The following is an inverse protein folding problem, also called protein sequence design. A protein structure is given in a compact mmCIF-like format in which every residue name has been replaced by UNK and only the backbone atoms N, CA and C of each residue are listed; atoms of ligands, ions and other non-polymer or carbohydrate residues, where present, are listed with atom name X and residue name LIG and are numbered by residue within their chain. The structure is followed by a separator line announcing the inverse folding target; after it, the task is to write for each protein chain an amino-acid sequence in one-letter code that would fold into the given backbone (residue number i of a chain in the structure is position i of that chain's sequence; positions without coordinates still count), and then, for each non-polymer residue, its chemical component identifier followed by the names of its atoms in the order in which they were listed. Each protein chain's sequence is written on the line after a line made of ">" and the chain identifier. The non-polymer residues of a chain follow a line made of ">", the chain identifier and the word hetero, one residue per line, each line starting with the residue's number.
data_IF_820666286186
#
_entry.id   IF_820666286186
#
_cell.length_a   1.000
_cell.length_b   1.000
_cell.length_c   1.000
_cell.angle_alpha   90.00
_cell.angle_beta   90.00
_cell.angle_gamma   90.00
#
_symmetry.space_group_name_H-M   'P 1'
#
loop_
_entity.id
_entity.type
_entity.pdbx_description
1 polymer ?
#
# COMPACT_ATOMS: atom_id res chain seq x y z
N UNK A 1 -18.87 11.26 -6.31
CA UNK A 1 -17.86 9.82 -6.01
C UNK A 1 -17.02 10.42 -7.84
N UNK A 2 -17.47 10.47 -8.53
CA UNK A 2 -16.32 10.55 -9.80
C UNK A 2 -15.78 11.94 -9.89
N UNK A 3 -17.25 13.17 -9.42
CA UNK A 3 -16.26 14.43 -9.32
C UNK A 3 -15.11 14.54 -8.32
N UNK A 4 -15.20 14.50 -7.28
CA UNK A 4 -14.38 14.37 -6.33
C UNK A 4 -12.68 13.96 -6.48
N UNK A 5 -13.17 13.00 -7.34
CA UNK A 5 -11.80 11.97 -7.49
C UNK A 5 -10.92 12.29 -8.77
N UNK A 6 -11.37 13.38 -10.26
CA UNK A 6 -11.62 14.07 -10.51
C UNK A 6 -10.88 15.80 -10.21
N UNK A 7 -11.33 16.14 -9.47
CA UNK A 7 -11.40 17.43 -8.70
C UNK A 7 -9.53 17.22 -8.11
N UNK A 8 -9.45 15.96 -7.18
CA UNK A 8 -8.38 15.86 -6.61
C UNK A 8 -7.46 15.65 -7.59
N UNK A 9 -7.79 14.78 -8.84
CA UNK A 9 -6.45 14.49 -9.23
C UNK A 9 -6.11 15.31 -10.59
N UNK A 10 -6.96 16.31 -10.38
CA UNK A 10 -6.26 17.77 -10.98
C UNK A 10 -5.35 18.59 -10.12
N UNK A 11 -5.11 18.07 -9.06
CA UNK A 11 -3.90 18.73 -7.78
C UNK A 11 -3.04 17.81 -7.86
N UNK A 12 -2.92 16.66 -8.85
CA UNK A 12 -1.81 15.36 -8.57
C UNK A 12 -0.37 15.77 -8.61
N UNK A 13 -0.07 17.01 -9.53
CA UNK A 13 1.45 17.48 -9.15
C UNK A 13 1.60 18.17 -8.42
N UNK A 14 0.58 19.30 -7.90
CA UNK A 14 0.71 19.89 -6.74
C UNK A 14 0.65 19.64 -5.16
N UNK A 15 0.11 18.22 -4.81
CA UNK A 15 0.09 17.46 -3.68
C UNK A 15 1.65 16.78 -4.11
N UNK A 16 2.09 15.99 -5.09
CA UNK A 16 3.55 15.43 -5.49
C UNK A 16 4.30 16.39 -5.23
N UNK A 17 4.65 17.48 -5.71
CA UNK A 17 5.98 18.73 -5.15
C UNK A 17 5.74 19.13 -3.97
N UNK A 18 4.36 19.27 -3.17
CA UNK A 18 4.14 19.72 -1.53
C UNK A 18 5.44 18.40 -0.99
N UNK A 19 4.36 17.19 -1.59
CA UNK A 19 5.40 15.85 -0.87
C UNK A 19 6.90 16.00 -0.47
N UNK A 20 7.55 15.99 -2.10
CA UNK A 20 8.33 16.46 -2.20
C UNK A 20 9.56 17.68 -1.43
N UNK A 21 8.15 18.77 -0.94
CA UNK A 21 8.79 19.55 -0.35
C UNK A 21 8.94 19.36 0.79
N UNK A 22 8.20 18.94 1.54
CA UNK A 22 8.51 18.09 3.01
C UNK A 22 9.03 17.16 3.10
N UNK A 23 9.85 16.30 2.34
CA UNK A 23 10.60 15.35 2.19
C UNK A 23 11.86 16.17 2.56
N UNK A 24 12.00 16.65 1.35
CA UNK A 24 13.51 17.70 1.35
C UNK A 24 13.57 18.08 2.65
N UNK A 25 12.38 18.86 3.61
CA UNK A 25 12.70 19.72 4.35
C UNK A 25 12.87 18.73 5.76
N UNK A 26 12.32 17.59 5.90
CA UNK A 26 12.43 17.23 6.95
C UNK A 26 13.68 16.07 7.03
N UNK A 27 14.20 16.39 5.55
CA UNK A 27 15.30 14.48 4.98
C UNK A 27 14.59 13.08 5.61
N UNK A 28 13.48 13.10 5.44
CA UNK A 28 12.77 12.29 5.67
C UNK A 28 12.35 11.40 4.02
N UNK A 29 12.42 9.92 3.90
CA UNK A 29 11.31 9.53 3.25
C UNK A 29 10.11 9.37 3.55
N UNK A 30 9.17 9.68 2.36
CA UNK A 30 7.81 9.35 2.70
C UNK A 30 7.37 8.13 1.60
N UNK A 31 6.64 7.15 1.60
CA UNK A 31 5.68 6.30 1.17
C UNK A 31 4.10 6.71 1.29
N UNK A 32 3.51 8.04 0.05
CA UNK A 32 2.54 8.68 -0.14
C UNK A 32 1.80 7.72 -0.56
N UNK A 33 0.71 7.45 0.01
CA UNK A 33 -0.45 6.91 -0.45
C UNK A 33 -1.84 7.13 0.23
N UNK A 34 -2.95 7.39 -0.91
CA UNK A 34 -2.71 7.57 -2.04
C UNK A 34 -3.28 8.46 -2.82
N UNK A 35 -2.64 8.74 -4.00
CA UNK A 35 -3.24 10.29 -5.39
C UNK A 35 -3.71 9.50 -5.78
N UNK A 36 -5.14 9.86 -5.94
CA UNK A 36 -5.69 9.90 -7.55
C UNK A 36 -5.04 10.65 -8.84
N UNK A 37 -4.47 10.04 -9.98
CA UNK A 37 -3.79 10.49 -10.84
C UNK A 37 -4.71 10.76 -12.28
N UNK A 38 -4.67 11.58 -12.88
CA UNK A 38 -5.07 11.35 -14.13
C UNK A 38 -4.03 10.71 -15.28
N UNK A 39 -2.87 10.93 -15.01
CA UNK A 39 -2.18 10.10 -16.06
C UNK A 39 -1.76 8.79 -15.78
N UNK A 40 -0.89 8.10 -16.98
CA UNK A 40 -0.61 6.73 -16.97
C UNK A 40 0.89 7.00 -16.55
N UNK A 41 2.01 6.38 -16.61
CA UNK A 41 3.03 6.27 -16.08
C UNK A 41 3.82 7.34 -17.42
N UNK A 42 3.07 6.53 -18.83
CA UNK A 42 4.05 7.38 -19.62
C UNK A 42 4.44 8.61 -19.97
N UNK A 43 2.85 9.53 -19.47
CA UNK A 43 2.37 10.77 -19.31
C UNK A 43 1.56 11.07 -19.74
N UNK A 44 0.58 9.89 -20.74
CA UNK A 44 -0.53 10.23 -21.47
C UNK A 44 -1.81 10.01 -20.42
N UNK A 45 -2.54 11.03 -21.03
CA UNK A 45 -4.51 11.19 -20.49
C UNK A 45 -4.63 10.26 -20.65
N UNK A 46 -5.45 10.12 -19.36
CA UNK A 46 -6.79 8.93 -19.17
C UNK A 46 -8.01 9.83 -19.45
N UNK A 47 -8.56 9.60 -20.53
CA UNK A 47 -9.61 10.22 -21.52
C UNK A 47 -10.63 9.66 -21.11
N UNK A 48 -11.45 8.39 -20.96
CA UNK A 48 -12.17 8.04 -20.04
C UNK A 48 -13.01 8.42 -19.31
N UNK A 49 -12.72 9.34 -18.60
CA UNK A 49 -13.01 9.87 -17.42
C UNK A 49 -12.67 9.26 -16.10
N UNK A 50 -11.93 8.15 -15.92
CA UNK A 50 -11.26 7.60 -14.81
C UNK A 50 -9.95 7.97 -14.79
N UNK A 51 -9.22 7.91 -13.28
CA UNK A 51 -7.96 8.14 -13.26
C UNK A 51 -7.43 6.86 -12.15
N UNK A 52 -5.84 7.03 -12.18
CA UNK A 52 -5.11 5.82 -11.47
C UNK A 52 -4.95 6.16 -9.93
N UNK A 53 -5.07 5.44 -8.96
CA UNK A 53 -4.94 5.28 -7.67
C UNK A 53 -3.55 4.85 -7.65
N UNK A 54 -2.71 6.20 -6.94
CA UNK A 54 -1.02 6.01 -7.06
C UNK A 54 -0.62 6.39 -5.94
N UNK A 55 0.69 5.35 -5.38
CA UNK A 55 1.38 5.29 -4.36
C UNK A 55 2.94 5.92 -5.09
N UNK A 56 3.29 6.98 -4.11
CA UNK A 56 4.62 7.18 -4.66
C UNK A 56 5.61 7.17 -3.14
N UNK A 57 6.68 6.75 -3.98
CA UNK A 57 8.52 6.88 -2.95
C UNK A 57 8.52 8.00 -2.98
N UNK A 58 8.99 8.92 -2.50
CA UNK A 58 9.36 10.14 -2.15
C UNK A 58 10.74 10.09 -1.33
N UNK A 59 12.13 10.69 -2.02
CA UNK A 59 13.00 10.68 -1.47
C UNK A 59 13.47 12.18 -0.69
N UNK A 60 14.41 12.44 -0.14
CA UNK A 60 14.71 14.03 0.16
C UNK A 60 14.78 14.96 -1.20
N UNK A 61 15.20 14.01 -2.41
CA UNK A 61 15.59 14.91 -3.15
C UNK A 61 14.81 15.01 -4.47
N UNK A 62 13.85 13.70 -4.66
CA UNK A 62 13.03 13.75 -5.48
C UNK A 62 12.29 12.62 -5.37
N UNK A 63 10.92 12.14 -6.04
CA UNK A 63 10.11 10.89 -6.35
C UNK A 63 11.03 10.07 -6.99
N UNK A 64 11.08 8.60 -6.32
CA UNK A 64 12.19 7.68 -6.74
C UNK A 64 10.97 6.84 -7.46
N UNK A 65 10.25 6.38 -7.35
CA UNK A 65 9.27 5.07 -7.81
C UNK A 65 7.81 5.41 -7.68
N UNK A 66 6.74 5.38 -8.16
CA UNK A 66 5.05 5.22 -8.47
C UNK A 66 4.78 4.24 -8.85
N UNK A 67 3.88 3.67 -7.83
CA UNK A 67 3.07 2.69 -8.09
C UNK A 67 1.81 2.76 -8.25
N UNK A 68 1.12 2.23 -9.28
CA UNK A 68 -0.73 2.05 -10.15
C UNK A 68 -0.77 1.11 -9.51
N UNK A 69 -2.04 0.92 -8.74
CA UNK A 69 -2.50 0.05 -8.00
C UNK A 69 -3.04 -1.14 -8.90
N UNK A 70 -2.81 -1.99 -9.22
CA UNK A 70 -3.05 -3.42 -9.90
C UNK A 70 -4.77 -3.78 -9.51
N UNK A 71 -5.15 -4.48 -8.55
CA UNK A 71 -6.09 -4.25 -7.92
C UNK A 71 -7.44 -3.96 -7.71
N UNK A 72 -8.11 -3.73 -8.75
CA UNK A 72 -9.31 -2.86 -8.43
C UNK A 72 -10.32 -3.54 -7.54
N UNK A 73 -11.00 -2.62 -6.39
CA UNK A 73 -11.97 -3.29 -5.40
C UNK A 73 -13.47 -3.41 -5.91
N UNK A 74 -13.93 -4.55 -6.92
CA UNK A 74 -14.74 -4.83 -7.45
C UNK A 74 -15.31 -5.79 -6.38
N UNK A 75 -16.56 -5.66 -5.51
CA UNK A 75 -17.09 -6.51 -4.68
C UNK A 75 -17.85 -6.50 -3.94
N UNK A 76 -19.12 -7.00 -3.33
CA UNK A 76 -20.21 -6.93 -2.88
C UNK A 76 -20.11 -7.63 -1.55
N UNK A 77 -19.89 -6.51 -0.47
CA UNK A 77 -19.87 -6.44 0.76
C UNK A 77 -21.32 -6.15 1.35
N UNK A 78 -21.36 -7.34 2.83
CA UNK A 78 -22.48 -7.18 3.66
C UNK A 78 -21.95 -5.62 4.72
N UNK A 79 -22.04 -4.46 3.87
CA UNK A 79 -21.89 -3.16 4.50
C UNK A 79 -23.05 -1.86 4.18
N UNK A 80 -23.31 -0.98 4.56
CA UNK A 80 -24.59 -0.09 4.30
C UNK A 80 -24.30 0.36 2.79
N UNK A 81 -23.57 0.13 2.06
CA UNK A 81 -22.42 0.07 0.70
C UNK A 81 -23.22 -0.58 -0.07
N UNK A 82 -23.46 -1.65 0.86
CA UNK A 82 -23.68 -2.78 -0.36
C UNK A 82 -22.81 -3.75 -1.50
N UNK A 83 -21.84 -2.94 -2.15
CA UNK A 83 -21.43 -3.09 -3.52
C UNK A 83 -20.36 -2.00 -3.81
N UNK A 84 -18.67 -2.28 -4.21
CA UNK A 84 -18.23 -1.42 -4.12
C UNK A 84 -17.51 -1.59 -6.00
N UNK A 85 -18.15 -0.86 -6.75
CA UNK A 85 -17.12 -1.10 -8.38
C UNK A 85 -15.78 0.11 -8.33
N UNK A 86 -14.77 -0.19 -7.87
CA UNK A 86 -13.72 0.67 -8.20
C UNK A 86 -13.26 0.80 -9.67
N UNK A 87 -13.04 -0.08 -10.38
CA UNK A 87 -13.33 0.25 -11.77
C UNK A 87 -14.02 0.49 -13.30
N UNK A 88 -14.99 0.97 -12.57
CA UNK A 88 -16.07 1.87 -12.53
C UNK A 88 -15.24 3.88 -12.90
N UNK A 89 -14.52 3.95 -11.83
CA UNK A 89 -13.47 5.55 -11.53
C UNK A 89 -11.91 5.26 -11.21
N UNK A 90 -11.66 3.91 -11.79
CA UNK A 90 -10.16 3.71 -12.06
C UNK A 90 -9.67 3.00 -12.97
N UNK A 91 -9.04 3.28 -13.66
CA UNK A 91 -8.36 2.39 -14.29
C UNK A 91 -6.89 1.61 -13.69
N UNK A 92 -6.67 0.46 -13.77
CA UNK A 92 -5.33 -0.53 -13.14
C UNK A 92 -4.20 -0.11 -13.59
N UNK A 93 -3.41 -0.30 -12.61
CA UNK A 93 -2.04 -0.63 -12.77
C UNK A 93 -1.47 -2.20 -13.41
N UNK A 94 -0.10 -2.11 -13.84
CA UNK A 94 0.00 -3.58 -14.50
C UNK A 94 1.55 -3.62 -14.34
N UNK A 95 2.28 -3.12 -13.58
CA UNK A 95 3.60 -3.12 -12.80
C UNK A 95 3.83 -3.54 -11.61
N UNK A 96 4.59 -3.88 -11.39
CA UNK A 96 5.04 -4.70 -9.79
C UNK A 96 6.85 -3.66 -9.50
N UNK A 97 6.43 -2.92 -8.31
CA UNK A 97 7.60 -1.61 -8.06
C UNK A 97 7.73 -1.59 -6.98
N UNK A 98 9.25 -2.16 -6.74
CA UNK A 98 9.91 -1.85 -5.89
C UNK A 98 11.09 -0.94 -5.86
N UNK A 99 11.00 0.15 -4.91
CA UNK A 99 11.96 1.51 -4.44
C UNK A 99 12.65 1.05 -3.83
N UNK A 100 14.40 1.01 -4.40
CA UNK A 100 15.33 1.08 -3.80
C UNK A 100 15.58 2.34 -2.77
N UNK A 101 16.10 1.85 -1.58
CA UNK A 101 16.22 3.13 -0.41
C UNK A 101 17.18 2.60 0.19
N UNK A 102 18.10 3.71 0.83
CA UNK A 102 19.22 3.42 1.90
C UNK A 102 19.26 2.75 2.87
N UNK A 103 17.84 2.14 3.76
CA UNK A 103 17.81 1.45 4.52
C UNK A 103 16.66 0.32 4.26
N UNK A 104 16.86 -0.49 2.81
CA UNK A 104 16.44 -1.10 2.63
C UNK A 104 15.33 -1.08 1.23
N UNK A 105 14.72 -2.06 0.68
CA UNK A 105 13.71 -2.04 -0.92
C UNK A 105 12.36 -2.00 -0.22
N UNK A 106 11.85 -1.18 -0.98
CA UNK A 106 10.21 -1.17 -0.32
C UNK A 106 9.29 -1.42 -1.28
N UNK A 107 8.78 -2.95 -1.53
CA UNK A 107 7.47 -3.23 -2.23
C UNK A 107 6.51 -2.71 -2.08
N UNK A 108 6.26 -1.80 -3.07
CA UNK A 108 4.65 -1.00 -2.94
C UNK A 108 3.61 -1.63 -3.17
N UNK A 109 2.62 -1.72 -2.19
CA UNK A 109 1.15 -2.19 -2.85
C UNK A 109 0.10 -1.37 -2.48
N UNK A 110 -1.18 -1.91 -2.09
CA UNK A 110 -2.55 -0.06 -2.07
C UNK A 110 -3.38 -1.49 -1.62
N UNK A 111 -3.75 -1.24 -0.67
CA UNK A 111 -5.15 -1.69 0.07
C UNK A 111 -5.62 -3.13 -0.08
N UNK A 112 -6.14 -3.60 -1.58
CA UNK A 112 -7.38 -4.41 -1.82
C UNK A 112 -5.91 -5.54 -2.13
N UNK A 113 -4.57 -4.95 -3.04
CA UNK A 113 -3.37 -5.78 -3.17
C UNK A 113 -2.91 -6.81 -2.26
N UNK A 114 -3.35 -6.33 -1.09
CA UNK A 114 -3.13 -7.48 0.32
C UNK A 114 -3.64 -8.85 0.14
N UNK A 115 -4.66 -8.73 -0.46
CA UNK A 115 -5.44 -10.30 -0.81
C UNK A 115 -4.90 -10.94 -1.89
N UNK A 116 -3.87 -10.69 -2.47
CA UNK A 116 -3.28 -11.51 -4.06
C UNK A 116 -1.45 -11.71 -3.39
N UNK A 117 -1.32 -12.95 -2.54
CA UNK A 117 -0.18 -13.20 -2.18
C UNK A 117 1.07 -13.38 -3.16
N UNK A 118 0.57 -13.20 -5.08
CA UNK A 118 1.12 -13.56 -5.93
C UNK A 118 1.95 -11.92 -6.12
N UNK A 119 1.58 -10.86 -6.08
CA UNK A 119 1.80 -9.45 -5.90
C UNK A 119 3.07 -9.25 -4.87
N UNK A 120 2.82 -10.00 -3.44
CA UNK A 120 3.54 -9.70 -2.19
C UNK A 120 4.98 -10.65 -2.94
N UNK A 121 4.94 -12.09 -3.04
CA UNK A 121 5.91 -12.36 -3.25
C UNK A 121 6.43 -12.06 -4.63
N UNK A 122 5.59 -12.13 -5.56
CA UNK A 122 6.60 -11.43 -6.80
C UNK A 122 7.46 -10.09 -6.09
N UNK A 123 7.12 -9.17 -5.72
CA UNK A 123 7.92 -7.96 -4.92
C UNK A 123 9.15 -8.78 -4.06
N UNK A 124 8.84 -9.40 -3.39
CA UNK A 124 9.64 -10.41 -2.88
C UNK A 124 11.15 -10.87 -3.07
N UNK A 125 10.42 -11.48 -4.56
CA UNK A 125 11.68 -12.30 -5.32
C UNK A 125 12.50 -11.01 -6.14
N UNK A 126 12.13 -10.12 -6.56
CA UNK A 126 12.96 -8.62 -6.89
C UNK A 126 13.46 -8.21 -5.51
N UNK A 127 13.21 -8.63 -4.21
CA UNK A 127 13.96 -8.00 -3.70
C UNK A 127 13.69 -7.15 -2.52
N UNK A 128 12.56 -7.29 -2.35
CA UNK A 128 11.93 -6.36 -1.28
C UNK A 128 12.40 -6.58 -0.09
N UNK A 129 12.43 -5.93 0.81
CA UNK A 129 12.26 -6.41 2.87
C UNK A 129 11.32 -5.28 3.22
N UNK A 130 10.64 -4.24 3.09
CA UNK A 130 9.39 -4.31 3.59
C UNK A 130 8.50 -4.26 2.53
N UNK A 131 7.32 -4.49 2.43
CA UNK A 131 6.21 -4.03 2.08
C UNK A 131 5.50 -2.83 2.49
N UNK A 132 4.80 -2.38 1.77
CA UNK A 132 3.54 -0.85 2.20
C UNK A 132 2.34 -1.28 1.56
N UNK A 133 1.29 -0.49 2.62
CA UNK A 133 0.16 -1.19 1.85
C UNK A 133 -0.98 0.10 2.66
N UNK A 134 -0.42 0.91 1.98
CA UNK A 134 -1.82 2.37 2.12
C UNK A 134 -3.34 1.68 1.96
N UNK A 135 -4.16 2.11 2.63
CA UNK A 135 -5.20 0.97 2.84
C UNK A 135 -6.37 2.32 3.05
N UNK A 136 -8.17 1.76 2.91
CA UNK A 136 -9.24 2.46 2.98
C UNK A 136 -9.88 0.71 3.61
N UNK A 137 -9.97 -0.07 4.00
CA UNK A 137 -10.57 -1.47 4.16
C UNK A 137 -11.85 -1.19 4.73
N UNK A 138 -13.40 -1.66 4.33
CA UNK A 138 -14.17 -1.31 5.02
C UNK A 138 -14.20 -2.02 6.45
N UNK A 139 -15.28 -1.29 7.05
CA UNK A 139 -14.84 -1.94 8.73
C UNK A 139 -15.13 -3.28 8.83
N UNK A 140 -16.42 -3.90 7.82
CA UNK A 140 -16.58 -5.40 8.28
C UNK A 140 -15.57 -6.27 7.82
N UNK A 141 -15.28 -5.87 6.21
CA UNK A 141 -13.83 -6.79 6.24
C UNK A 141 -12.50 -6.28 6.87
N UNK A 142 -11.82 -4.56 7.11
CA UNK A 142 -11.08 -4.46 8.18
C UNK A 142 -10.90 -5.47 9.24
N UNK A 143 -12.17 -5.51 10.05
CA UNK A 143 -12.73 -6.11 11.43
C UNK A 143 -12.19 -7.80 11.46
N UNK A 144 -12.63 -8.54 10.12
CA UNK A 144 -11.93 -9.65 9.60
C UNK A 144 -10.63 -9.88 9.15
N UNK A 145 -10.21 -9.47 8.41
CA UNK A 145 -9.25 -9.98 7.40
C UNK A 145 -7.79 -8.76 7.75
N UNK A 146 -7.81 -7.78 8.01
CA UNK A 146 -6.98 -6.68 8.37
C UNK A 146 -5.99 -7.34 8.90
N UNK A 147 -5.39 -7.54 9.92
CA UNK A 147 -4.38 -8.03 10.65
C UNK A 147 -3.95 -9.83 10.54
N UNK A 148 -4.83 -10.06 9.95
CA UNK A 148 -4.54 -11.62 8.95
C UNK A 148 -3.57 -11.32 7.86
N UNK A 149 -3.87 -10.44 6.62
CA UNK A 149 -3.59 -10.06 5.68
C UNK A 149 -2.09 -9.54 6.12
N UNK A 150 -2.08 -9.05 7.16
CA UNK A 150 -0.65 -8.02 7.28
C UNK A 150 0.42 -9.07 7.73
N UNK A 151 -0.04 -10.09 8.55
CA UNK A 151 0.96 -11.34 9.55
C UNK A 151 0.84 -12.13 7.92
N UNK A 152 0.11 -12.78 7.73
CA UNK A 152 -0.33 -13.44 6.45
C UNK A 152 0.81 -13.13 5.36
N UNK A 153 1.31 -12.10 4.81
CA UNK A 153 2.05 -11.41 3.56
C UNK A 153 3.53 -10.95 4.79
N UNK A 154 3.10 -10.87 5.49
CA UNK A 154 4.71 -10.69 6.40
C UNK A 154 5.31 -12.16 6.33
N UNK A 155 4.55 -12.93 6.87
CA UNK A 155 5.11 -14.92 6.50
C UNK A 155 5.21 -15.20 5.91
N UNK A 156 4.58 -14.68 4.70
CA UNK A 156 4.99 -15.68 3.37
C UNK A 156 5.95 -15.13 2.65
N UNK A 157 6.16 -13.97 2.48
CA UNK A 157 7.64 -13.05 2.33
C UNK A 157 8.93 -13.10 2.65
N UNK A 158 8.65 -13.19 4.17
CA UNK A 158 9.50 -12.32 4.91
C UNK A 158 10.11 -11.26 4.98
N UNK A 159 9.23 -10.45 4.71
CA UNK A 159 9.24 -8.86 4.32
C UNK A 159 8.74 -8.47 6.10
N UNK A 160 8.81 -7.13 6.12
CA UNK A 160 8.28 -6.39 7.25
C UNK A 160 7.16 -5.44 6.77
N UNK A 161 5.93 -5.47 6.99
CA UNK A 161 4.54 -4.86 6.30
C UNK A 161 4.51 -3.91 7.22
N UNK A 162 4.45 -2.76 6.48
CA UNK A 162 3.48 -1.71 6.88
C UNK A 162 2.16 -0.93 6.17
N UNK A 163 0.96 -1.10 7.11
CA UNK A 163 -0.44 -0.84 6.68
C UNK A 163 -0.30 0.49 7.44
N UNK A 164 -0.46 1.99 6.45
CA UNK A 164 -1.28 2.78 7.03
C UNK A 164 -2.50 2.47 7.11
N UNK A 165 -3.77 2.77 7.42
CA UNK A 165 -4.74 2.22 7.14
C UNK A 165 -5.97 3.85 7.60
N UNK A 166 -6.70 4.14 6.96
CA UNK A 166 -8.07 5.19 6.91
C UNK A 166 -8.68 4.65 8.10
N UNK A 167 -9.36 5.44 8.84
CA UNK A 167 -10.39 5.17 9.95
C UNK A 167 -11.26 6.01 9.67
N UNK A 168 -12.65 5.71 10.56
CA UNK A 168 -13.89 6.07 10.92
C UNK A 168 -15.20 6.38 9.76
N UNK A 169 -15.82 7.38 9.61
CA UNK A 169 -16.76 7.60 8.53
C UNK A 169 -16.47 8.89 7.59
N UNK A 170 -16.87 8.05 6.44
CA UNK A 170 -16.31 8.70 4.99
C UNK A 170 -18.16 9.12 4.86
N UNK A 171 -18.45 10.32 5.00
CA UNK A 171 -20.26 10.57 4.95
C UNK A 171 -20.81 9.48 6.22
N UNK A 172 -21.89 9.26 5.25
CA UNK A 172 -23.30 8.87 6.57
C UNK A 172 -23.27 7.67 6.09
N UNK A 173 -22.45 6.68 4.90
CA UNK A 173 -22.68 5.45 4.54
C UNK A 173 -21.50 5.09 4.87
N UNK A 174 -20.26 5.14 4.85
CA UNK A 174 -18.98 4.65 4.14
C UNK A 174 -18.37 4.23 5.96
N UNK A 175 -17.57 3.27 6.34
CA UNK A 175 -17.21 3.16 7.55
C UNK A 175 -15.75 2.54 6.83
N UNK A 176 -14.66 3.00 7.70
CA UNK A 176 -13.31 2.13 7.45
C UNK A 176 -13.15 1.50 8.64
N UNK A 177 -12.33 0.74 8.60
CA UNK A 177 -12.08 0.26 10.10
C UNK A 177 -10.67 0.61 10.49
N UNK A 178 -9.57 1.16 9.82
CA UNK A 178 -8.43 1.60 10.62
C UNK A 178 -7.42 0.73 10.74
N UNK A 179 -6.96 0.85 12.50
CA UNK A 179 -5.95 0.03 12.95
C UNK A 179 -4.58 -0.46 12.14
N UNK A 180 -4.21 1.37 12.29
CA UNK A 180 -2.49 0.93 11.21
C UNK A 180 -1.36 0.33 11.49
N UNK A 181 -1.07 -0.84 11.33
CA UNK A 181 -0.42 -1.60 11.71
C UNK A 181 0.91 -1.99 11.69
N UNK A 182 2.16 -2.41 11.57
CA UNK A 182 3.44 -2.72 11.64
C UNK A 182 3.92 -4.48 11.88
N UNK A 183 4.07 -4.76 10.79
CA UNK A 183 4.41 -6.59 11.54
C UNK A 183 5.95 -6.69 11.10
N UNK A 184 6.88 -7.29 11.74
CA UNK A 184 7.93 -7.87 11.37
C UNK A 184 8.07 -8.96 10.37
N UNK A 185 8.77 -9.40 9.76
CA UNK A 185 9.27 -10.63 8.91
C UNK A 185 8.58 -11.72 9.33
N UNK A 186 8.77 -12.05 11.03
CA UNK A 186 8.05 -13.47 11.49
C UNK A 186 6.81 -13.46 11.68
N UNK A 187 6.13 -12.21 11.37
CA UNK A 187 4.91 -11.96 11.18
C UNK A 187 3.87 -11.40 12.73
N UNK A 188 4.77 -11.11 12.92
CA UNK A 188 4.68 -10.48 14.59
C UNK A 188 4.03 -8.68 14.55
N UNK A 189 2.95 -8.41 14.70
CA UNK A 189 2.38 -7.65 15.29
C UNK A 189 3.49 -6.30 16.14
N UNK A 190 3.98 -5.62 15.13
CA UNK A 190 4.99 -4.80 16.04
C UNK A 190 4.41 -3.68 17.14
N UNK A 191 3.61 -3.16 16.30
CA UNK A 191 2.41 -1.63 16.85
C UNK A 191 1.00 -2.25 16.03
N UNK A 192 0.19 -1.53 16.75
CA UNK A 192 -0.96 -0.98 15.98
C UNK A 192 -1.71 -0.49 16.76
N UNK A 193 -2.38 0.89 15.85
CA UNK A 193 -3.68 1.82 16.26
C UNK A 193 -5.10 0.85 16.90
N UNK A 194 -5.32 1.04 18.65
CA UNK A 194 -6.50 0.59 18.66
C UNK A 194 -7.64 1.55 19.16
N UNK A 195 -7.08 3.29 18.84
CA UNK A 195 -7.85 4.25 19.36
C UNK A 195 -8.54 4.82 17.95
N UNK A 196 -9.29 5.69 18.35
CA UNK A 196 -9.94 7.02 17.33
C UNK A 196 -9.31 7.34 16.78
N UNK A 197 -9.36 8.52 15.88
CA UNK A 197 -8.63 9.79 15.58
C UNK A 197 -7.61 9.61 14.51
N UNK A 198 -6.75 10.31 14.24
CA UNK A 198 -5.56 10.29 13.64
C UNK A 198 -4.23 9.78 14.25
N UNK A 199 -3.60 9.15 14.66
CA UNK A 199 -2.78 8.54 14.82
C UNK A 199 -1.39 8.28 14.26
N UNK A 200 -0.43 8.27 15.41
CA UNK A 200 0.80 7.91 14.28
C UNK A 200 1.78 6.96 15.37
N UNK A 201 2.30 6.09 14.47
CA UNK A 201 3.24 4.67 15.39
C UNK A 201 4.29 5.04 15.04
N UNK A 202 5.43 4.49 15.38
CA UNK A 202 7.09 4.32 15.65
C UNK A 202 7.14 2.74 15.57
N UNK A 203 8.01 2.32 14.35
CA UNK A 203 8.68 0.93 15.04
C UNK A 203 10.32 1.02 14.54
N UNK A 204 11.00 0.17 14.67
CA UNK A 204 12.54 -0.11 14.52
C UNK A 204 12.03 -1.55 13.55
N UNK A 205 13.02 -1.90 12.34
CA UNK A 205 12.90 -2.57 11.49
C UNK A 205 14.87 -2.91 11.80
N UNK A 206 14.75 -4.16 12.06
CA UNK A 206 16.50 -4.70 12.15
C UNK A 206 16.66 -5.64 10.97
N UNK A 207 17.05 -5.22 9.30
CA UNK A 207 17.34 -6.04 8.51
C UNK A 207 18.21 -7.05 8.71
N UNK A 208 18.72 -7.05 9.39
CA UNK A 208 20.11 -8.31 10.23
C UNK A 208 19.06 -9.22 10.67
N UNK A 209 17.97 -9.11 11.55
CA UNK A 209 16.99 -9.99 12.50
C UNK A 209 16.11 -10.56 10.96
N UNK A 210 15.86 -9.64 9.86
CA UNK A 210 15.21 -10.19 8.68
C UNK A 210 15.97 -11.36 8.04
N UNK A 211 17.52 -11.40 7.88
CA UNK A 211 18.52 -11.92 6.94
C UNK A 211 18.47 -13.53 7.66
N UNK A 212 18.38 -13.01 9.03
CA UNK A 212 19.02 -14.35 10.03
C UNK A 212 17.24 -15.18 9.42
N UNK A 213 16.15 -14.50 9.82
CA UNK A 213 14.70 -15.36 8.99
C UNK A 213 14.72 -16.04 8.09
N UNK A 214 15.75 -15.61 7.30
CA UNK A 214 15.56 -15.86 5.69
C UNK A 214 16.33 -16.97 5.45
N UNK A 215 17.72 -16.82 6.07
CA UNK A 215 18.54 -18.35 6.18
C UNK A 215 18.25 -18.83 6.84
N UNK A 216 17.63 -19.39 8.16
CA UNK A 216 16.83 -20.32 8.98
C UNK A 216 15.72 -21.29 8.74
N UNK A 217 14.64 -20.07 7.80
CA UNK A 217 14.00 -20.75 7.14
C UNK A 217 13.98 -20.26 5.38
N UNK A 218 14.66 -20.96 4.66
CA UNK A 218 15.00 -20.23 2.99
C UNK A 218 13.91 -20.89 2.10
N UNK A 219 12.31 -20.32 2.47
CA UNK A 219 10.97 -20.72 1.70
C UNK A 219 11.27 -20.05 0.82
N UNK A 220 11.78 -18.77 -0.29
CA UNK A 220 11.92 -18.64 -1.47
C UNK A 220 13.10 -19.73 -2.14
N UNK A 221 13.60 -20.39 -1.90
CA UNK A 221 14.71 -21.60 -2.40
C UNK A 221 13.43 -22.82 -2.37
N UNK A 222 13.16 -23.14 -0.93
CA UNK A 222 11.78 -24.44 -1.27
C UNK A 222 10.53 -24.23 -2.08
N UNK A 223 10.08 -22.94 -2.75
CA UNK A 223 9.30 -22.57 -3.67
C UNK A 223 9.31 -23.82 -4.74
N UNK A 224 8.17 -24.45 -5.49
CA UNK A 224 7.94 -25.19 -6.17
C UNK A 224 7.50 -25.23 -7.40
N UNK A 225 6.29 -24.43 -7.26
CA UNK A 225 5.13 -24.13 -7.98
C UNK A 225 4.95 -22.93 -8.44
N UNK A 226 6.07 -21.85 -8.02
CA UNK A 226 5.86 -20.53 -8.67
C UNK A 226 6.90 -19.99 -9.36
N UNK A 227 6.90 -19.83 -11.10
CA UNK A 227 7.64 -19.08 -11.39
C UNK A 227 6.57 -18.58 -11.76
N UNK A 228 6.52 -17.28 -11.59
CA UNK A 228 5.81 -16.01 -12.16
C UNK A 228 6.76 -15.24 -13.36
#
# INVERSE_FOLDING_TARGET
>A
AAGKQRETAAQFESIQQRLEQLAHRYQIWIIAGTLPCPFRPDGSIIDDGRVRTVSLCISPERTEARYDKIHLFDVQVSDAVGGYQESRFFEPGDEVVVAKTPFGNIGMMVCYDLRFPELALTLRQQGANILTAPSAFTYTTGQMHWQLLLQARAMDTQCAVLGAAQQGWHGEKRQTWGHTAATNSRGQVLNMVHAEGAQLITVDFDLNEQHKVRESMPLMQHRKLIQF
#
